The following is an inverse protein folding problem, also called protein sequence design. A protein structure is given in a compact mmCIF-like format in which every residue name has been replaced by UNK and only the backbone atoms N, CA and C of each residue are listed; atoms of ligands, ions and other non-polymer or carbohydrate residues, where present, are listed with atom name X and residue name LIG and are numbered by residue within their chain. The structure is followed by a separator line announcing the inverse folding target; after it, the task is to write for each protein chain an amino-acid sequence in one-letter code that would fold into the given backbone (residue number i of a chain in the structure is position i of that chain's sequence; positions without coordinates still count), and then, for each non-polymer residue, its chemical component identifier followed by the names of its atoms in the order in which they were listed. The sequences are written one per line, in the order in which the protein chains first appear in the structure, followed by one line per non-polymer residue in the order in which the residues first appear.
data_IF_724336163720
#
_entry.id   IF_724336163720
#
_cell.length_a   1.000
_cell.length_b   1.000
_cell.length_c   1.000
_cell.angle_alpha   90.00
_cell.angle_beta   90.00
_cell.angle_gamma   90.00
#
_symmetry.space_group_name_H-M   'P 1'
#
loop_
_entity.id
_entity.type
_entity.pdbx_description
1 polymer ?
#
# COMPACT_ATOMS: atom_id res chain seq x y z
N UNK A 1 -18.83 -2.00 7.76
CA UNK A 1 -19.02 -3.31 7.53
C UNK A 1 -17.48 -4.46 7.86
N UNK A 2 -17.69 -5.77 8.45
CA UNK A 2 -16.92 -6.27 8.72
C UNK A 2 -17.19 -7.77 7.91
N UNK A 3 -16.26 -8.18 7.51
CA UNK A 3 -15.84 -9.71 7.28
C UNK A 3 -14.58 -10.52 7.66
N UNK A 4 -15.11 -11.42 7.66
CA UNK A 4 -13.80 -12.64 8.10
C UNK A 4 -13.70 -13.76 7.25
N UNK A 5 -12.68 -14.32 7.10
CA UNK A 5 -11.75 -14.88 6.03
C UNK A 5 -10.95 -15.75 6.93
N UNK A 6 -11.22 -16.75 6.85
CA UNK A 6 -10.52 -18.02 7.53
C UNK A 6 -9.87 -19.02 6.84
N UNK A 7 -9.16 -19.87 6.99
CA UNK A 7 -8.59 -21.24 6.03
C UNK A 7 -9.43 -21.83 5.64
N UNK A 8 -9.23 -22.62 4.46
CA UNK A 8 -9.59 -24.27 3.93
C UNK A 8 -8.81 -24.89 3.65
N UNK A 9 -9.30 -26.03 3.50
CA UNK A 9 -8.74 -27.08 2.69
C UNK A 9 -7.89 -26.40 1.49
N UNK A 10 -8.39 -25.91 0.59
CA UNK A 10 -7.47 -25.31 -0.84
C UNK A 10 -6.50 -24.20 -0.31
N UNK A 11 -6.52 -23.31 0.75
CA UNK A 11 -5.64 -21.93 0.85
C UNK A 11 -4.43 -23.02 1.50
N UNK A 12 -4.64 -24.06 2.96
CA UNK A 12 -4.19 -24.76 3.13
C UNK A 12 -2.85 -25.56 2.60
N UNK A 13 -3.15 -25.53 1.31
CA UNK A 13 -2.24 -26.04 0.16
C UNK A 13 -1.23 -25.18 0.04
N UNK A 14 -1.29 -24.01 0.28
CA UNK A 14 -0.21 -22.66 -0.38
C UNK A 14 -0.01 -21.99 0.55
N UNK A 15 -0.71 -21.57 1.73
CA UNK A 15 -0.19 -21.39 2.51
C UNK A 15 -0.80 -21.81 4.38
N UNK A 16 0.45 -22.92 4.89
CA UNK A 16 -0.09 -24.15 5.68
C UNK A 16 -0.02 -23.78 6.94
N UNK A 17 -0.77 -22.40 7.19
CA UNK A 17 -0.90 -22.02 8.25
C UNK A 17 -2.74 -21.83 8.39
N UNK A 18 -3.14 -21.90 9.68
CA UNK A 18 -4.70 -21.95 10.48
C UNK A 18 -4.62 -20.02 10.49
N UNK A 19 -5.22 -19.42 10.04
CA UNK A 19 -5.71 -17.88 10.33
C UNK A 19 -6.88 -17.37 10.43
N UNK A 20 -7.67 -16.47 10.96
CA UNK A 20 -8.26 -15.76 10.78
C UNK A 20 -7.98 -13.92 10.60
N UNK A 21 -8.51 -13.97 9.21
CA UNK A 21 -8.22 -12.38 8.72
C UNK A 21 -9.91 -11.82 9.13
N UNK A 22 -9.91 -10.46 9.65
CA UNK A 22 -10.86 -9.86 10.07
C UNK A 22 -10.80 -8.34 9.10
N UNK A 23 -11.57 -8.24 8.37
CA UNK A 23 -11.53 -6.61 7.38
C UNK A 23 -12.32 -5.99 7.96
N UNK A 24 -12.35 -4.84 8.26
CA UNK A 24 -13.53 -3.72 8.95
C UNK A 24 -13.34 -2.62 8.07
N UNK A 25 -14.11 -2.21 7.23
CA UNK A 25 -14.87 -1.10 6.74
C UNK A 25 -15.83 -0.19 7.95
N UNK A 26 -14.99 1.11 7.73
CA UNK A 26 -16.02 1.98 8.84
C UNK A 26 -15.52 3.22 8.14
N UNK A 27 -16.88 4.10 8.03
CA UNK A 27 -17.41 5.93 8.16
C UNK A 27 -17.02 6.21 8.94
N UNK A 28 -15.93 7.42 9.00
CA UNK A 28 -16.22 8.57 9.92
C UNK A 28 -16.57 9.90 9.71
N UNK A 29 -16.54 11.02 10.36
CA UNK A 29 -17.11 12.00 10.05
C UNK A 29 -16.30 13.35 8.84
N UNK A 30 -15.30 12.73 8.61
CA UNK A 30 -14.72 13.05 7.32
C UNK A 30 -14.52 12.39 6.19
N UNK A 31 -15.04 10.94 6.46
CA UNK A 31 -13.73 9.62 5.18
C UNK A 31 -14.04 8.20 5.71
N UNK A 32 -12.96 7.52 6.01
CA UNK A 32 -13.92 6.04 6.35
C UNK A 32 -11.87 5.65 7.09
N UNK A 33 -11.93 4.05 7.39
CA UNK A 33 -10.44 3.56 7.94
C UNK A 33 -11.00 2.17 7.24
N UNK A 34 -9.84 1.44 7.29
CA UNK A 34 -9.70 -0.03 6.77
C UNK A 34 -9.04 -0.46 7.93
N UNK A 35 -9.46 -1.58 8.58
CA UNK A 35 -8.75 -2.15 9.85
C UNK A 35 -8.73 -3.13 9.09
N UNK A 36 -7.60 -4.22 9.30
CA UNK A 36 -7.07 -5.77 9.29
C UNK A 36 -6.62 -5.98 10.56
N UNK A 37 -7.26 -6.79 11.40
CA UNK A 37 -6.82 -8.16 12.37
C UNK A 37 -6.38 -9.38 12.21
N UNK A 38 -5.00 -9.54 11.91
CA UNK A 38 -5.09 -10.91 11.58
C UNK A 38 -4.76 -12.12 12.72
N UNK A 39 -5.34 -13.08 13.07
CA UNK A 39 -5.22 -14.03 14.36
C UNK A 39 -4.58 -15.17 13.62
N UNK A 40 -3.37 -15.57 14.90
CA UNK A 40 -3.15 -17.26 14.49
C UNK A 40 -4.02 -17.97 16.14
N UNK A 41 -4.88 -18.94 14.97
CA UNK A 41 -5.24 -19.84 16.03
C UNK A 41 -4.56 -21.06 15.95
N UNK A 42 -3.50 -21.58 15.23
CA UNK A 42 -2.47 -22.19 15.05
C UNK A 42 -1.68 -22.95 16.22
N UNK A 43 -0.88 -23.40 15.66
CA UNK A 43 -0.23 -24.28 16.67
C UNK A 43 1.41 -24.08 16.73
N UNK A 44 1.50 -23.15 15.48
CA UNK A 44 3.08 -22.91 15.26
C UNK A 44 2.90 -21.69 14.80
N UNK A 45 4.30 -21.41 15.10
CA UNK A 45 4.33 -20.01 14.65
C UNK A 45 3.71 -19.21 13.43
N UNK A 46 3.35 -18.30 12.75
CA UNK A 46 2.38 -17.73 11.10
C UNK A 46 2.96 -16.90 11.12
N UNK A 47 3.76 -16.57 9.57
CA UNK A 47 4.15 -15.34 8.85
C UNK A 47 3.32 -14.86 8.66
N UNK A 48 3.16 -13.60 8.35
CA UNK A 48 1.89 -12.94 7.09
C UNK A 48 2.37 -11.68 6.51
N UNK A 49 2.23 -11.25 5.23
CA UNK A 49 2.42 -9.98 4.99
C UNK A 49 0.76 -9.07 4.60
N UNK A 50 0.35 -8.04 4.92
CA UNK A 50 -0.89 -7.93 4.17
C UNK A 50 -0.58 -6.07 3.89
N UNK A 51 -1.79 -5.96 2.73
CA UNK A 51 -1.67 -4.12 2.56
C UNK A 51 -2.99 -4.07 2.09
N UNK A 52 -3.45 -2.42 1.75
CA UNK A 52 -4.49 -2.19 1.42
C UNK A 52 -4.04 -2.15 -0.17
N UNK A 53 -5.13 -1.61 -1.18
CA UNK A 53 -5.38 -1.66 -2.56
C UNK A 53 -6.13 -0.59 -3.18
N UNK A 54 -6.58 0.55 -2.11
CA UNK A 54 -7.61 1.47 -1.97
C UNK A 54 -7.16 2.03 -3.52
N UNK A 55 -8.09 1.99 -4.78
CA UNK A 55 -7.82 3.12 -6.24
C UNK A 55 -9.31 4.30 -5.54
N UNK A 56 -8.68 5.55 -5.77
CA UNK A 56 -9.15 6.76 -5.97
C UNK A 56 -9.68 7.73 -6.85
N UNK A 57 -10.58 7.74 -7.33
CA UNK A 57 -11.07 8.49 -8.69
C UNK A 57 -9.78 9.53 -8.55
N UNK A 58 -9.11 9.71 -10.09
CA UNK A 58 -8.33 10.88 -10.58
C UNK A 58 -8.56 11.06 -11.97
N UNK A 59 -8.87 11.97 -12.76
CA UNK A 59 -9.27 13.59 -11.91
C UNK A 59 -10.42 12.58 -11.11
N UNK A 60 -10.56 14.10 -10.12
CA UNK A 60 -12.47 13.64 -9.07
C UNK A 60 -13.12 14.43 -9.96
N UNK A 61 -12.98 15.39 -10.23
CA UNK A 61 -14.44 16.19 -11.15
C UNK A 61 -14.09 16.26 -12.72
N UNK A 62 -15.29 16.40 -13.05
CA UNK A 62 -15.00 16.48 -14.84
C UNK A 62 -14.33 17.90 -14.94
N UNK A 63 -13.79 17.50 -16.22
CA UNK A 63 -12.74 19.34 -16.61
C UNK A 63 -11.24 19.03 -16.26
N UNK A 64 -11.37 18.23 -15.55
CA UNK A 64 -9.63 17.90 -14.65
C UNK A 64 -8.84 16.91 -15.14
N UNK A 65 -7.80 17.15 -15.11
CA UNK A 65 -6.53 16.08 -15.96
C UNK A 65 -6.26 15.07 -14.57
N UNK A 66 -5.47 14.62 -14.58
CA UNK A 66 -4.59 13.21 -13.87
C UNK A 66 -3.28 14.05 -13.36
N UNK A 67 -3.02 15.23 -14.32
CA UNK A 67 -1.58 16.15 -14.09
C UNK A 67 -1.83 17.38 -13.46
N UNK A 68 -3.61 17.77 -13.32
CA UNK A 68 -3.60 18.58 -12.05
C UNK A 68 -3.77 18.25 -10.72
N UNK A 69 -3.18 16.69 -10.73
CA UNK A 69 -3.03 16.95 -8.93
C UNK A 69 -1.40 15.78 -8.81
N UNK A 70 -0.86 16.11 -7.47
CA UNK A 70 0.27 15.70 -6.70
C UNK A 70 -0.10 14.85 -5.50
N UNK A 71 0.32 13.62 -5.56
CA UNK A 71 0.72 13.03 -4.23
C UNK A 71 2.18 14.09 -3.14
N UNK A 72 1.28 14.62 -1.98
CA UNK A 72 1.70 15.36 -1.40
C UNK A 72 2.31 15.10 0.16
N UNK A 73 3.04 14.74 0.47
CA UNK A 73 3.77 14.15 2.54
C UNK A 73 3.53 15.33 3.01
N UNK A 74 3.77 14.56 4.48
CA UNK A 74 3.53 15.44 5.26
C UNK A 74 4.96 16.13 5.66
N UNK A 75 5.50 15.31 5.35
CA UNK A 75 7.49 15.37 5.53
C UNK A 75 7.78 15.41 4.26
N UNK A 76 9.40 16.06 4.29
CA UNK A 76 10.54 16.46 2.89
C UNK A 76 10.98 15.06 2.89
N UNK A 77 11.35 14.30 2.28
CA UNK A 77 11.55 12.87 1.84
C UNK A 77 13.24 12.82 0.69
N UNK A 78 14.01 12.04 0.98
CA UNK A 78 14.87 11.91 -0.16
C UNK A 78 15.31 10.73 0.42
N UNK A 79 14.73 10.32 -1.11
CA UNK A 79 15.06 8.49 -1.27
C UNK A 79 14.22 8.53 -2.48
N UNK A 80 14.75 7.19 -3.15
CA UNK A 80 14.19 6.40 -4.15
C UNK A 80 13.03 5.06 -4.14
N UNK A 81 12.22 5.36 -5.05
CA UNK A 81 11.42 4.06 -5.37
C UNK A 81 12.01 2.51 -5.58
N UNK A 82 11.69 1.85 -4.95
CA UNK A 82 12.05 0.46 -5.32
C UNK A 82 11.07 0.10 -6.61
N UNK A 83 11.98 -0.77 -7.23
CA UNK A 83 11.83 -1.03 -8.72
C UNK A 83 11.00 -2.17 -8.82
N UNK A 84 9.90 -2.60 -9.51
CA UNK A 84 9.75 -4.08 -9.67
C UNK A 84 10.61 -4.08 -10.94
N UNK A 85 10.83 -5.78 -10.72
CA UNK A 85 11.57 -6.22 -11.45
C UNK A 85 11.43 -7.34 -12.51
N UNK A 86 11.98 -8.14 -13.11
CA UNK A 86 10.92 -9.33 -14.00
C UNK A 86 10.27 -10.36 -12.95
N UNK A 87 9.38 -10.97 -13.28
CA UNK A 87 8.28 -12.00 -12.91
C UNK A 87 7.57 -11.32 -11.19
N UNK A 88 7.79 -9.84 -11.43
CA UNK A 88 7.23 -9.15 -9.80
C UNK A 88 7.92 -8.93 -8.81
N UNK A 89 9.12 -9.79 -8.85
CA UNK A 89 10.39 -9.05 -7.24
C UNK A 89 10.67 -7.64 -7.63
N UNK A 90 10.89 -7.61 -6.64
CA UNK A 90 11.46 -6.12 -5.97
C UNK A 90 13.20 -5.84 -5.83
N UNK A 91 13.56 -4.87 -6.83
CA UNK A 91 14.79 -5.08 -7.13
C UNK A 91 15.50 -3.54 -6.71
N UNK A 92 16.58 -3.80 -5.52
CA UNK A 92 17.18 -3.08 -4.62
C UNK A 92 18.09 -2.41 -4.84
N UNK A 93 18.89 -2.94 -6.01
CA UNK A 93 20.18 -2.57 -6.33
C UNK A 93 20.00 -1.70 -7.41
N UNK A 94 18.59 -1.08 -8.07
CA UNK A 94 18.21 -0.46 -8.58
C UNK A 94 17.34 0.80 -8.51
N UNK A 95 17.86 2.09 -8.05
CA UNK A 95 16.77 3.07 -7.61
C UNK A 95 15.74 3.70 -8.79
N UNK A 96 14.83 3.46 -8.44
CA UNK A 96 13.56 3.82 -9.14
C UNK A 96 13.78 5.74 -8.96
N UNK A 97 12.23 6.30 -9.70
CA UNK A 97 12.40 7.69 -9.50
C UNK A 97 12.35 8.26 -8.42
N UNK A 98 13.23 9.31 -7.96
CA UNK A 98 13.61 9.78 -7.01
C UNK A 98 12.29 10.21 -6.43
N UNK A 99 12.47 10.85 -4.92
CA UNK A 99 11.31 11.43 -4.12
C UNK A 99 12.41 12.31 -3.43
N UNK A 100 12.00 13.57 -3.64
CA UNK A 100 12.98 14.55 -3.27
C UNK A 100 12.15 16.06 -3.07
N UNK A 101 11.61 16.05 -1.58
CA UNK A 101 11.08 17.09 -0.92
C UNK A 101 10.09 16.71 -0.24
N UNK A 102 8.98 17.19 -0.61
CA UNK A 102 7.48 16.69 -0.23
C UNK A 102 5.98 16.42 -1.45
N UNK A 103 6.54 16.33 -2.25
CA UNK A 103 5.60 15.96 -3.51
C UNK A 103 5.99 14.99 -4.85
N UNK A 104 5.00 14.54 -4.93
CA UNK A 104 5.05 14.06 -6.54
C UNK A 104 3.96 14.20 -7.64
N UNK A 105 4.13 15.28 -8.52
CA UNK A 105 3.50 15.31 -9.63
C UNK A 105 2.81 14.16 -10.68
N UNK A 106 1.92 14.16 -10.65
CA UNK A 106 1.31 12.74 -11.36
C UNK A 106 1.37 12.95 -12.48
N UNK A 107 1.69 12.23 -13.17
CA UNK A 107 1.69 12.17 -14.71
C UNK A 107 1.45 10.62 -15.04
N UNK A 108 1.18 9.85 -15.81
CA UNK A 108 0.74 8.64 -16.75
C UNK A 108 2.48 8.26 -16.98
N UNK A 109 2.61 8.64 -17.77
CA UNK A 109 4.41 8.86 -17.73
C UNK A 109 5.59 7.78 -16.95
N UNK A 110 5.32 8.37 -16.03
CA UNK A 110 5.65 7.56 -14.63
C UNK A 110 5.63 5.89 -14.57
N UNK A 111 4.43 5.70 -14.53
CA UNK A 111 3.79 4.46 -14.39
C UNK A 111 3.97 3.97 -15.70
N UNK A 112 4.10 4.13 -16.81
CA UNK A 112 4.30 3.91 -18.17
C UNK A 112 5.77 3.19 -18.03
N UNK A 113 6.62 3.52 -17.02
CA UNK A 113 8.21 3.60 -17.68
C UNK A 113 8.59 2.52 -16.12
N UNK A 114 8.00 2.65 -15.27
CA UNK A 114 8.26 1.94 -13.68
C UNK A 114 7.28 1.04 -13.14
N UNK A 115 5.49 0.74 -13.73
CA UNK A 115 4.43 0.06 -13.23
C UNK A 115 4.42 1.22 -12.26
N UNK A 116 4.95 0.66 -10.98
CA UNK A 116 4.22 0.96 -9.15
C UNK A 116 5.56 1.54 -9.17
N UNK A 117 5.23 2.98 -8.11
CA UNK A 117 5.87 3.21 -7.35
C UNK A 117 6.31 3.10 -6.06
N UNK A 118 7.13 2.41 -5.27
CA UNK A 118 6.81 1.40 -4.45
C UNK A 118 8.26 2.35 -3.13
N UNK A 119 7.84 2.63 -2.49
CA UNK A 119 8.55 3.38 -1.40
C UNK A 119 8.25 2.89 0.23
N UNK A 120 9.43 2.31 1.04
CA UNK A 120 9.97 1.73 1.89
C UNK A 120 10.85 2.80 3.21
N UNK A 121 10.27 2.57 3.98
CA UNK A 121 10.61 3.38 5.26
C UNK A 121 10.79 4.81 4.86
N UNK A 122 9.73 5.56 4.94
CA UNK A 122 9.27 7.11 4.45
C UNK A 122 9.42 7.74 5.77
N UNK A 123 9.66 8.78 5.98
CA UNK A 123 9.50 9.88 7.55
C UNK A 123 8.36 9.80 7.28
N UNK A 124 7.47 10.13 6.43
CA UNK A 124 6.16 10.90 6.50
C UNK A 124 5.45 9.70 6.81
N UNK A 125 3.98 9.93 7.26
CA UNK A 125 3.00 9.34 7.80
C UNK A 125 1.72 9.41 6.79
N UNK A 126 1.44 10.28 6.33
CA UNK A 126 0.73 10.70 5.46
C UNK A 126 1.08 11.24 3.78
N UNK A 127 -0.06 10.91 3.08
CA UNK A 127 0.13 11.32 1.60
C UNK A 127 -1.37 12.06 1.45
N UNK A 128 -1.13 12.88 0.89
CA UNK A 128 -2.14 13.33 -0.36
C UNK A 128 -2.67 13.25 -1.37
N UNK A 129 -3.65 12.95 -2.08
CA UNK A 129 -3.66 13.27 -3.79
C UNK A 129 -4.57 14.38 -3.47
N UNK A 130 -3.99 15.47 -4.10
CA UNK A 130 -4.61 16.81 -3.82
C UNK A 130 -4.45 17.88 -5.36
N UNK A 131 -5.55 18.12 -5.68
CA UNK A 131 -5.54 19.14 -6.77
C UNK A 131 -5.03 20.67 -7.00
N UNK A 132 -3.72 20.93 -7.58
CA UNK A 132 -2.97 21.54 -7.35
C UNK A 132 -3.85 23.21 -7.42
N UNK A 133 -4.87 23.54 -8.06
CA UNK A 133 -5.45 24.67 -7.55
C UNK A 133 -6.69 24.65 -6.84
N UNK A 134 -7.22 23.77 -6.46
CA UNK A 134 -8.14 23.75 -5.78
C UNK A 134 -8.05 22.86 -4.37
N UNK A 135 -6.98 22.27 -3.77
CA UNK A 135 -6.59 21.95 -2.61
C UNK A 135 -7.47 20.66 -2.23
N UNK A 136 -8.56 20.33 -3.34
CA UNK A 136 -9.53 19.10 -2.89
C UNK A 136 -8.48 18.09 -3.22
N UNK A 137 -9.27 17.31 -2.49
CA UNK A 137 -8.24 15.90 -2.38
C UNK A 137 -8.91 14.79 -1.63
N UNK A 138 -7.61 13.90 -1.29
CA UNK A 138 -7.86 12.71 -0.04
C UNK A 138 -6.85 12.36 0.54
N UNK A 139 -6.81 12.64 2.05
CA UNK A 139 -5.56 12.20 2.45
C UNK A 139 -5.49 10.80 3.28
N UNK A 140 -4.58 9.66 2.98
CA UNK A 140 -3.85 9.08 3.21
C UNK A 140 -3.54 8.43 4.43
N UNK A 141 -3.82 8.08 6.01
CA UNK A 141 -3.02 7.85 6.95
C UNK A 141 -2.47 6.65 7.00
N UNK A 142 -1.18 6.17 6.70
CA UNK A 142 -0.22 5.10 6.74
C UNK A 142 0.49 4.51 7.62
N UNK A 143 0.29 5.56 8.56
CA UNK A 143 1.26 5.37 10.09
C UNK A 143 1.71 3.72 10.53
N UNK A 144 0.78 3.13 10.44
CA UNK A 144 1.04 1.73 10.96
C UNK A 144 1.72 0.73 9.65
N UNK A 145 1.72 1.52 8.80
CA UNK A 145 2.48 0.67 7.48
C UNK A 145 4.21 1.03 7.30
N UNK A 146 4.98 0.18 7.06
CA UNK A 146 6.45 0.65 6.68
C UNK A 146 6.58 1.05 5.22
N UNK A 147 5.71 0.49 4.27
CA UNK A 147 5.58 0.96 2.81
C UNK A 147 4.40 1.27 2.31
N UNK A 148 4.65 2.58 1.32
CA UNK A 148 3.76 3.09 0.80
C UNK A 148 3.78 2.27 -1.00
N UNK A 149 2.79 2.10 -1.41
CA UNK A 149 2.77 2.24 -3.04
C UNK A 149 1.99 2.73 -3.63
N UNK A 150 2.28 3.10 -5.01
CA UNK A 150 1.23 4.27 -6.35
C UNK A 150 1.04 3.19 -6.62
N UNK A 151 -0.06 2.86 -7.83
CA UNK A 151 0.07 2.88 -8.98
C UNK A 151 -1.34 3.25 -9.80
N UNK A 152 -1.11 2.82 -10.81
CA UNK A 152 -2.38 3.34 -12.20
C UNK A 152 -2.31 2.76 -13.36
N UNK A 153 -2.81 2.08 -14.10
CA UNK A 153 -2.64 0.74 -14.95
C UNK A 153 -1.80 1.33 -16.11
N UNK A 154 -0.95 1.17 -16.68
CA UNK A 154 0.47 1.31 -17.53
C UNK A 154 -0.44 1.36 -18.84
N UNK A 155 0.00 2.34 -19.45
CA UNK A 155 -0.63 2.48 -20.79
C UNK A 155 -2.01 2.71 -21.27
N UNK A 156 -2.68 2.66 -20.43
CA UNK A 156 -4.19 2.87 -20.48
C UNK A 156 -4.75 4.25 -20.54
N UNK A 157 -4.19 5.21 -19.55
CA UNK A 157 -4.85 6.68 -18.70
C UNK A 157 -5.43 6.24 -18.20
N UNK A 158 -5.98 4.94 -17.21
CA UNK A 158 -6.79 5.20 -16.46
C UNK A 158 -6.97 6.30 -15.06
N UNK A 159 -8.73 6.51 -15.03
CA UNK A 159 -9.04 8.00 -14.55
C UNK A 159 -8.90 7.42 -12.96
N UNK A 160 -7.83 6.78 -12.23
CA UNK A 160 -7.60 6.78 -10.92
C UNK A 160 -5.89 6.62 -10.62
N UNK A 161 -5.80 6.59 -9.03
CA UNK A 161 -4.72 6.12 -8.30
C UNK A 161 -4.81 5.51 -7.47
N UNK A 162 -3.93 4.44 -7.28
CA UNK A 162 -4.19 3.72 -6.10
C UNK A 162 -3.30 3.95 -4.91
N UNK A 163 -3.48 4.31 -3.56
CA UNK A 163 -2.34 4.42 -2.42
C UNK A 163 -2.62 3.42 -1.95
N UNK A 164 -1.21 2.60 -1.63
CA UNK A 164 -1.88 1.38 -0.65
C UNK A 164 -0.36 0.98 -0.06
N UNK A 165 -1.09 1.37 1.55
CA UNK A 165 -0.26 0.82 2.41
C UNK A 165 -0.17 -0.68 2.52
N UNK A 166 1.32 -1.27 2.73
CA UNK A 166 1.89 -2.30 2.83
C UNK A 166 2.97 -2.77 4.00
N UNK A 167 2.14 -3.94 4.83
CA UNK A 167 3.08 -4.38 5.68
C UNK A 167 3.38 -5.81 5.32
N UNK A 168 4.78 -5.61 4.69
CA UNK A 168 5.26 -6.70 3.44
C UNK A 168 5.11 -6.57 2.76
N UNK A 169 6.21 -7.67 1.41
CA UNK A 169 6.17 -6.80 0.22
C UNK A 169 6.12 -7.93 -0.92
N UNK A 170 6.46 -8.26 -2.11
CA UNK A 170 6.30 -8.86 -3.36
C UNK A 170 7.97 -9.73 -2.78
N UNK A 171 8.16 -11.28 -3.39
CA UNK A 171 9.53 -11.15 -3.11
C UNK A 171 10.44 -10.29 -3.57
N UNK A 172 11.42 -10.26 -2.67
CA UNK A 172 12.30 -9.60 -3.35
C UNK A 172 13.88 -10.28 -4.30
N UNK A 173 14.75 -9.47 -5.33
CA UNK A 173 15.63 -10.06 -5.41
C UNK A 173 16.89 -10.35 -4.29
N UNK A 174 17.45 -11.83 -4.48
CA UNK A 174 17.99 -12.77 -3.26
C UNK A 174 17.12 -13.47 -2.40
N UNK A 175 15.94 -12.94 -2.11
CA UNK A 175 15.17 -14.02 -1.10
C UNK A 175 15.63 -15.41 -1.20
N UNK A 176 15.60 -15.88 -0.21
CA UNK A 176 15.76 -17.34 0.04
C UNK A 176 14.98 -18.13 -0.48
N UNK A 177 13.40 -17.72 -0.62
CA UNK A 177 12.46 -18.52 -0.88
C UNK A 177 11.42 -18.83 0.46
N UNK A 178 12.18 -18.07 1.60
CA UNK A 178 11.57 -18.75 2.97
C UNK A 178 10.71 -17.60 3.52
N UNK A 179 9.19 -17.84 3.27
CA UNK A 179 8.56 -16.49 3.93
C UNK A 179 9.02 -15.90 4.82
N UNK A 180 9.45 -16.95 5.85
CA UNK A 180 10.06 -15.79 7.47
C UNK A 180 11.07 -15.01 7.20
N UNK A 181 12.05 -14.91 6.05
CA UNK A 181 12.73 -14.09 5.54
C UNK A 181 12.41 -12.50 4.72
N UNK A 182 11.09 -13.05 4.27
CA UNK A 182 10.32 -11.55 3.33
C UNK A 182 10.73 -10.82 4.37
N UNK A 183 11.05 -8.91 3.76
CA UNK A 183 11.10 -8.01 4.33
C UNK A 183 9.58 -7.45 4.64
N UNK A 184 9.66 -6.85 6.13
CA UNK A 184 8.44 -6.81 6.53
C UNK A 184 7.26 -7.53 7.07
N UNK A 185 7.97 -8.75 6.89
CA UNK A 185 6.56 -9.55 7.59
C UNK A 185 6.34 -9.63 8.85
N UNK A 186 5.17 -9.90 9.47
CA UNK A 186 4.66 -10.19 11.02
C UNK A 186 4.92 -11.65 11.04
N UNK A 187 5.54 -11.97 12.38
CA UNK A 187 5.02 -13.26 12.74
C UNK A 187 4.37 -13.56 14.00
N UNK A 188 3.49 -13.91 13.97
CA UNK A 188 2.12 -14.24 14.92
C UNK A 188 2.59 -15.52 15.79
N UNK A 189 2.96 -15.70 16.96
CA UNK A 189 2.96 -16.77 17.57
C UNK A 189 1.62 -17.12 17.61
N UNK A 190 1.38 -18.62 18.36
CA UNK A 190 0.22 -19.29 18.88
C UNK A 190 -0.46 -18.71 19.80
N UNK A 191 -1.64 -18.37 19.41
CA UNK A 191 -3.09 -17.23 19.79
C UNK A 191 -2.88 -15.80 19.29
N UNK A 192 -1.78 -15.57 19.20
CA UNK A 192 -1.31 -13.59 18.88
C UNK A 192 -2.46 -13.56 17.74
N UNK A 193 -2.53 -11.55 17.67
CA UNK A 193 -3.13 -11.09 16.73
C UNK A 193 -2.30 -9.58 16.69
N UNK A 194 -2.49 -9.34 15.30
CA UNK A 194 -2.48 -7.98 14.66
C UNK A 194 -2.74 -7.76 14.34
N UNK A 195 -3.50 -6.28 14.70
CA UNK A 195 -4.16 -5.22 14.40
C UNK A 195 -3.34 -4.38 13.21
N UNK A 196 -3.73 -3.72 11.86
CA UNK A 196 -3.27 -2.83 11.08
C UNK A 196 -4.41 -1.67 10.81
N UNK A 197 -4.23 -0.62 10.84
CA UNK A 197 -5.50 0.33 10.18
C UNK A 197 -4.92 1.39 9.01
N UNK A 198 -5.05 1.78 8.13
CA UNK A 198 -5.34 3.02 7.61
C UNK A 198 -6.28 3.47 7.31
N UNK A 199 -6.26 5.21 7.33
CA UNK A 199 -7.31 5.97 7.29
C UNK A 199 -7.54 6.94 6.42
N UNK A 200 -8.53 7.22 5.64
CA UNK A 200 -8.70 7.94 4.65
C UNK A 200 -9.13 9.14 4.99
N UNK A 201 -8.99 10.58 5.04
CA UNK A 201 -10.10 11.40 5.32
C UNK A 201 -10.12 12.16 3.89
N UNK A 202 -10.93 12.75 3.67
CA UNK A 202 -11.28 14.12 2.22
C UNK A 202 -10.58 15.39 2.99
N UNK A 203 -10.49 15.59 1.74
CA UNK A 203 -10.27 17.52 2.16
C UNK A 203 -10.93 18.06 1.07
N UNK A 204 -10.85 19.23 1.54
CA UNK A 204 -11.88 20.31 1.19
C UNK A 204 -11.28 21.40 0.20
#
# INVERSE_FOLDING_TARGET
MEVELRETAETLTRYPFPFSLRVRHQLTGDGFFTEFRVTNPGTAPMPFCIGGHTAFRCPLAEGEKFEDYRLVFDRAEDTCSVLPGPGGCLCHDKPGPALSGTDIRLNHQIFDRVDTLIYDGLRSKTVSLRHDGTGRGVRVDFSEFPMVAFWTMPGVRAPYICIEPWQGCAAVDNESGDFTDKPHRVILEPGESKRLRYTVSLLG
#
